data_IF_378182684363
#
_entry.id   IF_378182684363
#
_cell.length_a   1.000
_cell.length_b   1.000
_cell.length_c   1.000
_cell.angle_alpha   90.00
_cell.angle_beta   90.00
_cell.angle_gamma   90.00
#
_symmetry.space_group_name_H-M   'P 1'
#
loop_
_entity.id
_entity.type
_entity.pdbx_description
1 polymer ?
#
# COMPACT_ATOMS: atom_id res chain seq x y z
N UNK A 1 -46.99 36.72 -50.24
CA UNK A 1 -46.71 35.91 -48.87
C UNK A 1 -45.81 35.06 -48.30
N UNK A 2 -44.27 35.32 -48.59
CA UNK A 2 -42.93 34.26 -48.24
C UNK A 2 -43.08 33.91 -47.79
N UNK A 3 -43.02 32.70 -47.22
CA UNK A 3 -42.94 31.98 -46.27
C UNK A 3 -41.51 31.36 -45.90
N UNK A 4 -40.42 31.85 -45.00
CA UNK A 4 -39.09 31.58 -45.26
C UNK A 4 -39.34 30.61 -44.05
N UNK A 5 -38.53 29.36 -44.12
CA UNK A 5 -38.40 28.36 -43.45
C UNK A 5 -37.26 28.35 -42.80
N UNK A 6 -36.84 28.73 -41.55
CA UNK A 6 -35.49 28.24 -40.64
C UNK A 6 -35.11 26.92 -40.75
N UNK A 7 -33.99 26.35 -41.17
CA UNK A 7 -33.38 25.13 -40.93
C UNK A 7 -33.06 25.08 -39.43
N UNK A 8 -33.31 24.57 -38.46
CA UNK A 8 -32.79 24.96 -37.10
C UNK A 8 -31.68 23.35 -37.32
N UNK A 9 -30.35 23.40 -37.63
CA UNK A 9 -28.88 22.91 -37.27
C UNK A 9 -28.45 22.44 -35.79
N UNK A 10 -29.26 21.38 -35.89
CA UNK A 10 -28.89 20.54 -34.28
C UNK A 10 -27.19 20.43 -34.64
N UNK A 11 -26.08 20.87 -33.61
CA UNK A 11 -24.91 20.45 -33.66
C UNK A 11 -24.38 19.77 -32.53
N UNK A 12 -24.47 18.31 -33.16
CA UNK A 12 -23.82 17.45 -32.56
C UNK A 12 -23.01 17.19 -31.61
N UNK A 13 -22.69 17.64 -30.31
CA UNK A 13 -21.40 17.25 -29.91
C UNK A 13 -21.05 16.38 -29.30
N UNK A 14 -19.87 15.43 -29.90
CA UNK A 14 -19.23 14.09 -29.70
C UNK A 14 -18.78 14.45 -28.46
N UNK A 15 -19.02 13.68 -27.37
CA UNK A 15 -18.49 14.07 -25.98
C UNK A 15 -17.65 12.42 -26.59
N UNK A 16 -16.24 12.67 -26.76
CA UNK A 16 -15.20 11.33 -27.00
C UNK A 16 -15.04 11.31 -25.15
N UNK A 17 -15.20 9.91 -24.89
CA UNK A 17 -15.32 9.54 -23.47
C UNK A 17 -13.11 9.54 -23.50
N UNK A 18 -12.94 10.28 -22.49
CA UNK A 18 -11.62 10.28 -21.76
C UNK A 18 -11.04 9.32 -21.76
N UNK A 19 -9.68 8.70 -22.49
CA UNK A 19 -9.21 7.51 -22.54
C UNK A 19 -8.49 7.72 -21.15
N UNK A 20 -8.70 6.59 -20.03
CA UNK A 20 -8.29 6.22 -18.68
C UNK A 20 -6.82 6.24 -19.18
N UNK A 21 -6.09 7.16 -18.32
CA UNK A 21 -4.62 6.74 -17.97
C UNK A 21 -4.74 5.34 -17.36
N UNK A 22 -3.71 4.60 -18.06
CA UNK A 22 -3.54 3.41 -17.71
C UNK A 22 -1.83 2.93 -17.04
N UNK A 23 -1.21 4.33 -16.88
CA UNK A 23 -0.04 4.05 -16.59
C UNK A 23 -0.18 3.42 -15.03
N UNK A 24 0.32 3.11 -14.13
CA UNK A 24 0.37 2.57 -13.24
C UNK A 24 1.19 3.79 -12.01
N UNK A 25 0.51 4.36 -11.31
CA UNK A 25 1.11 5.29 -10.05
C UNK A 25 1.74 4.21 -9.38
N UNK A 26 3.35 4.57 -8.86
CA UNK A 26 4.46 3.99 -8.59
C UNK A 26 4.72 4.17 -7.21
N UNK A 27 4.55 3.50 -6.08
CA UNK A 27 4.81 3.76 -4.76
C UNK A 27 5.67 2.89 -4.38
N UNK A 28 6.73 3.99 -3.73
CA UNK A 28 8.28 2.99 -3.01
C UNK A 28 7.71 3.16 -1.80
N UNK A 29 8.28 1.58 -1.52
CA UNK A 29 8.18 1.18 0.03
C UNK A 29 9.25 0.97 0.31
N UNK A 30 10.04 1.17 1.90
CA UNK A 30 11.23 0.55 2.48
C UNK A 30 10.44 0.01 3.72
N UNK A 31 11.27 -0.83 3.98
CA UNK A 31 10.88 -1.89 4.92
C UNK A 31 12.69 -2.08 5.78
N UNK A 32 11.77 -1.27 7.03
CA UNK A 32 13.04 -0.65 8.00
C UNK A 32 13.47 -1.36 9.11
N UNK A 33 14.23 -2.14 9.71
CA UNK A 33 14.86 -2.41 11.15
C UNK A 33 15.93 -1.89 11.72
N UNK A 34 15.95 -2.41 13.09
CA UNK A 34 17.35 -1.49 13.55
C UNK A 34 18.88 -2.27 13.18
N UNK A 35 19.17 -3.60 12.27
CA UNK A 35 19.90 -3.72 11.16
C UNK A 35 20.84 -2.65 10.38
N UNK A 36 19.65 -1.81 9.97
CA UNK A 36 19.91 -0.46 8.86
C UNK A 36 21.14 -0.27 9.21
N UNK A 37 21.41 0.22 11.07
CA UNK A 37 22.01 1.17 11.49
C UNK A 37 23.39 0.41 12.02
N UNK A 38 24.14 0.28 10.89
CA UNK A 38 25.45 -0.64 10.86
C UNK A 38 26.78 -0.14 11.99
N UNK A 39 27.10 -1.07 12.82
CA UNK A 39 27.52 -1.29 14.24
C UNK A 39 26.26 -1.28 15.50
N UNK A 40 25.03 -0.85 15.20
CA UNK A 40 24.27 -0.99 16.44
C UNK A 40 24.53 -2.50 17.09
N UNK A 41 24.76 -2.31 18.11
CA UNK A 41 24.69 -3.63 18.95
C UNK A 41 22.98 -3.59 19.52
N UNK A 42 22.68 -4.26 18.72
CA UNK A 42 20.91 -4.34 18.83
C UNK A 42 20.57 -5.78 19.72
N UNK A 43 20.71 -5.02 20.96
CA UNK A 43 19.86 -6.25 22.08
C UNK A 43 18.76 -6.27 22.19
N UNK A 44 17.72 -7.58 22.12
CA UNK A 44 16.76 -7.82 22.19
C UNK A 44 15.79 -7.43 22.44
N UNK A 45 16.43 -6.35 23.65
CA UNK A 45 15.20 -5.25 24.72
C UNK A 45 15.20 -4.28 23.48
N UNK A 46 15.96 -4.01 22.49
CA UNK A 46 15.80 -2.67 21.92
C UNK A 46 14.99 -2.93 20.57
N UNK A 47 14.87 -4.27 20.13
CA UNK A 47 13.69 -4.75 18.91
C UNK A 47 12.65 -4.73 19.63
N UNK A 48 12.73 -4.36 20.73
CA UNK A 48 11.12 -4.04 21.14
C UNK A 48 10.59 -2.83 21.33
N UNK A 49 11.04 -1.72 20.67
CA UNK A 49 10.70 -0.46 20.75
C UNK A 49 10.08 -0.34 20.02
N UNK A 50 8.44 0.49 19.66
CA UNK A 50 7.79 0.30 18.79
C UNK A 50 8.53 1.08 17.33
N UNK A 51 9.68 2.07 17.54
CA UNK A 51 10.11 3.48 16.94
C UNK A 51 11.09 2.57 16.06
N UNK A 52 11.57 1.11 16.17
CA UNK A 52 13.06 0.57 15.49
C UNK A 52 12.51 -0.12 14.21
N UNK A 53 10.99 -0.46 13.91
CA UNK A 53 10.71 -1.34 13.04
C UNK A 53 9.51 -0.16 12.29
N UNK A 54 10.51 -0.09 10.73
CA UNK A 54 9.30 0.97 9.88
C UNK A 54 8.88 0.27 8.44
N UNK A 55 7.50 0.50 8.26
CA UNK A 55 7.52 -0.03 6.66
C UNK A 55 7.14 1.97 6.93
N UNK A 56 7.83 1.79 5.30
CA UNK A 56 7.93 3.57 4.90
C UNK A 56 7.27 3.67 3.38
N UNK A 57 6.14 4.29 3.45
CA UNK A 57 5.79 4.46 1.51
C UNK A 57 6.15 6.40 1.54
N UNK A 58 6.44 6.47 0.63
CA UNK A 58 7.42 7.72 -0.27
C UNK A 58 5.87 8.80 -0.66
N UNK A 59 4.47 7.81 -0.76
CA UNK A 59 3.24 8.56 -1.05
C UNK A 59 2.47 7.26 0.48
N UNK A 60 1.55 8.10 0.76
CA UNK A 60 0.21 7.72 1.37
C UNK A 60 -0.63 7.83 0.87
N UNK A 61 -0.92 8.69 -0.43
CA UNK A 61 -2.24 8.82 -0.91
C UNK A 61 -1.92 8.71 -2.15
N UNK A 62 -2.85 8.13 -3.45
CA UNK A 62 -3.05 7.59 -4.62
C UNK A 62 -4.46 7.80 -5.40
N UNK A 63 -4.85 8.19 -6.67
CA UNK A 63 -6.23 8.21 -7.15
C UNK A 63 -6.35 6.76 -7.58
N UNK A 64 -7.59 6.33 -7.24
CA UNK A 64 -7.79 4.64 -7.51
C UNK A 64 -7.70 4.57 -9.25
N UNK A 65 -7.20 2.85 -9.15
CA UNK A 65 -6.87 2.34 -10.65
C UNK A 65 -5.39 1.62 -10.43
N UNK A 66 -4.70 1.63 -11.16
CA UNK A 66 -3.55 0.64 -10.95
C UNK A 66 -2.49 1.60 -10.84
N UNK A 67 -1.63 0.22 -9.45
CA UNK A 67 -0.75 1.18 -8.86
C UNK A 67 0.13 -0.39 -8.23
N UNK A 68 1.45 0.34 -8.84
CA UNK A 68 2.38 -0.51 -8.50
C UNK A 68 3.53 -0.07 -7.22
N UNK A 69 3.18 -1.33 -6.35
CA UNK A 69 4.20 -1.09 -4.90
C UNK A 69 5.50 -1.14 -5.17
N UNK A 70 6.43 -0.78 -5.14
CA UNK A 70 7.97 -1.46 -4.94
C UNK A 70 8.63 -1.18 -4.22
N UNK A 71 8.38 -2.08 -3.32
CA UNK A 71 8.77 -2.84 -2.17
C UNK A 71 10.70 -3.06 -2.04
N UNK A 72 11.29 -2.61 -1.09
CA UNK A 72 12.84 -2.46 -0.55
C UNK A 72 13.09 -2.97 0.45
N UNK A 73 13.44 -4.17 1.01
CA UNK A 73 14.21 -4.81 2.43
C UNK A 73 15.20 -3.96 2.34
N UNK A 74 15.41 -3.04 3.34
CA UNK A 74 16.78 -2.32 3.47
C UNK A 74 17.31 -2.82 4.72
N UNK A 75 16.94 -4.07 5.25
CA UNK A 75 17.93 -4.93 6.52
C UNK A 75 18.70 -5.41 6.18
N UNK A 76 19.70 -5.99 7.05
CA UNK A 76 20.90 -6.64 6.62
C UNK A 76 20.57 -7.97 7.28
N UNK A 77 19.96 -8.15 8.08
CA UNK A 77 19.06 -9.24 8.87
C UNK A 77 18.19 -10.19 8.84
N UNK A 78 16.71 -9.11 8.46
CA UNK A 78 15.52 -9.86 8.62
C UNK A 78 15.06 -9.79 7.32
N UNK A 79 14.11 -10.35 7.40
CA UNK A 79 13.06 -10.77 6.29
C UNK A 79 11.96 -10.36 6.51
N UNK A 80 11.52 -9.49 5.48
CA UNK A 80 10.22 -8.28 5.35
C UNK A 80 9.42 -9.21 4.79
N UNK A 81 7.85 -8.56 4.59
CA UNK A 81 7.10 -8.62 3.44
C UNK A 81 6.09 -7.10 3.39
N UNK A 82 5.52 -7.12 2.49
CA UNK A 82 4.53 -5.91 2.11
C UNK A 82 2.90 -6.38 2.09
N UNK A 83 2.19 -6.50 2.92
CA UNK A 83 0.33 -6.80 2.40
C UNK A 83 -0.37 -5.89 2.31
N UNK A 84 -0.64 -5.24 1.49
CA UNK A 84 -2.02 -4.82 1.46
C UNK A 84 -3.38 -4.73 1.94
N UNK A 85 -3.89 -4.45 3.09
CA UNK A 85 -5.01 -4.52 3.85
C UNK A 85 -5.94 -3.73 3.03
N UNK A 86 -7.69 -3.69 2.91
CA UNK A 86 -8.64 -3.06 2.91
C UNK A 86 -9.04 -3.38 4.39
N UNK A 87 -9.58 -1.75 4.77
CA UNK A 87 -9.77 -1.40 6.20
C UNK A 87 -10.77 -0.59 6.20
N UNK A 88 -12.22 -0.53 6.74
CA UNK A 88 -13.08 0.31 7.19
C UNK A 88 -12.43 2.03 7.79
N UNK A 89 -11.60 1.52 8.91
CA UNK A 89 -10.85 2.41 9.55
C UNK A 89 -9.87 1.85 10.17
N UNK A 90 -8.00 2.63 9.71
CA UNK A 90 -6.87 2.59 9.55
C UNK A 90 -6.50 2.28 10.97
N UNK A 91 -7.18 3.51 11.99
CA UNK A 91 -6.69 3.12 13.12
C UNK A 91 -7.12 2.20 14.37
N UNK A 92 -7.91 1.37 13.70
CA UNK A 92 -8.18 -0.02 14.36
C UNK A 92 -7.08 -1.01 14.49
N UNK A 93 -6.65 -1.56 15.38
CA UNK A 93 -5.96 -2.61 15.31
C UNK A 93 -6.42 -3.56 13.91
N UNK A 94 -5.80 -4.49 14.12
CA UNK A 94 -5.97 -5.55 12.85
C UNK A 94 -6.20 -6.97 14.00
N UNK A 95 -7.15 -7.85 14.10
CA UNK A 95 -7.14 -9.30 14.94
C UNK A 95 -6.12 -9.81 14.68
N UNK A 96 -5.36 -10.43 15.90
CA UNK A 96 -3.80 -10.96 16.17
C UNK A 96 -4.36 -12.44 15.90
N UNK A 97 -3.93 -13.15 15.51
CA UNK A 97 -3.09 -14.43 15.89
C UNK A 97 -2.48 -14.86 17.15
N UNK A 98 -2.54 -14.68 17.99
CA UNK A 98 -1.55 -14.56 19.53
C UNK A 98 -0.70 -15.91 19.56
N UNK A 99 -0.76 -16.82 18.88
CA UNK A 99 -0.19 -17.68 19.27
C UNK A 99 1.57 -17.51 18.27
N UNK A 100 1.41 -17.05 17.12
CA UNK A 100 2.18 -16.98 16.24
C UNK A 100 2.99 -15.12 16.25
N UNK A 101 2.07 -14.49 17.07
CA UNK A 101 2.17 -12.99 17.00
C UNK A 101 1.95 -12.01 15.48
N UNK A 102 0.75 -12.81 14.81
CA UNK A 102 0.45 -11.79 13.53
C UNK A 102 -0.59 -11.48 13.74
N UNK A 103 -0.99 -10.70 12.19
CA UNK A 103 -2.47 -10.56 12.33
C UNK A 103 -2.95 -11.90 11.64
N UNK A 104 -4.52 -11.75 11.78
CA UNK A 104 -5.15 -13.21 11.71
C UNK A 104 -5.96 -12.87 9.67
N UNK A 105 -4.65 -13.60 8.99
CA UNK A 105 -5.08 -13.33 7.38
C UNK A 105 -6.65 -13.60 6.91
N UNK A 106 -7.13 -14.49 8.30
CA UNK A 106 -8.69 -14.99 8.03
C UNK A 106 -9.47 -13.77 8.31
N UNK A 107 -9.13 -12.75 9.48
CA UNK A 107 -9.52 -11.66 10.03
C UNK A 107 -9.66 -10.70 8.84
N UNK A 108 -8.97 -10.50 7.71
CA UNK A 108 -8.75 -9.22 7.34
C UNK A 108 -8.93 -9.38 5.56
N UNK A 109 -9.22 -8.79 4.53
CA UNK A 109 -8.92 -8.79 3.27
C UNK A 109 -7.88 -8.07 2.39
N UNK A 110 -6.99 -9.44 2.26
CA UNK A 110 -5.69 -9.23 1.56
C UNK A 110 -6.08 -8.16 0.08
N UNK A 111 -5.36 -7.27 -0.39
CA UNK A 111 -5.85 -7.10 -1.65
C UNK A 111 -4.58 -7.58 -2.69
N UNK A 112 -3.48 -7.98 -2.17
CA UNK A 112 -2.23 -8.87 -2.75
C UNK A 112 -0.80 -8.05 -1.49
N UNK A 113 0.03 -8.42 -2.27
CA UNK A 113 1.40 -8.52 -1.09
C UNK A 113 3.03 -8.93 -1.90
N UNK A 114 3.97 -8.49 -1.41
CA UNK A 114 5.09 -8.39 -2.18
C UNK A 114 5.50 -9.41 -0.99
N UNK A 115 5.65 -10.80 -1.14
CA UNK A 115 5.89 -12.06 0.47
C UNK A 115 7.23 -11.96 0.19
N UNK A 116 7.74 -12.03 1.53
CA UNK A 116 8.87 -12.57 2.16
C UNK A 116 10.25 -12.40 1.59
N UNK A 117 10.63 -10.67 1.38
CA UNK A 117 11.66 -10.36 0.83
C UNK A 117 12.66 -10.89 1.88
N UNK A 118 13.84 -11.34 1.15
CA UNK A 118 15.36 -11.46 2.24
C UNK A 118 15.57 -10.41 2.72
N UNK A 119 16.67 -10.31 2.89
CA UNK A 119 17.48 -9.46 3.52
C UNK A 119 18.10 -8.65 2.34
N UNK A 120 18.36 -6.94 1.91
CA UNK A 120 18.79 -6.69 0.94
C UNK A 120 17.80 -6.48 -0.39
N UNK A 121 16.79 -7.90 -0.67
CA UNK A 121 15.91 -7.30 -1.85
C UNK A 121 14.85 -7.10 -2.16
N UNK A 122 14.84 -6.20 -3.28
CA UNK A 122 13.32 -6.11 -3.79
C UNK A 122 12.08 -6.96 -4.29
N UNK A 123 10.96 -6.19 -4.51
CA UNK A 123 9.96 -7.24 -5.04
C UNK A 123 9.11 -6.24 -5.57
N UNK A 124 8.04 -6.26 -6.24
CA UNK A 124 6.78 -5.16 -6.71
C UNK A 124 5.46 -5.77 -6.67
N UNK A 125 4.27 -5.57 -6.49
CA UNK A 125 2.75 -5.73 -6.01
C UNK A 125 2.48 -4.60 -7.17
N UNK A 126 1.89 -5.40 -8.33
CA UNK A 126 0.63 -4.65 -9.14
C UNK A 126 -0.61 -5.12 -9.04
N UNK A 127 -1.09 -3.89 -8.70
CA UNK A 127 -2.78 -3.89 -7.84
C UNK A 127 -3.69 -2.91 -8.58
N UNK A 128 -5.23 -3.54 -8.67
CA UNK A 128 -5.86 -1.90 -9.31
C UNK A 128 -6.95 -1.93 -7.73
N UNK A 129 -6.63 -0.64 -7.53
CA UNK A 129 -7.39 -0.23 -5.87
C UNK A 129 -8.67 0.85 -6.27
N UNK A 130 -9.63 0.60 -5.51
CA UNK A 130 -10.94 1.40 -5.58
C UNK A 130 -10.60 2.61 -4.72
N UNK A 131 -11.41 3.71 -4.81
CA UNK A 131 -11.53 4.56 -3.53
C UNK A 131 -11.59 3.79 -1.79
N UNK A 132 -10.85 4.20 -1.27
CA UNK A 132 -10.82 3.35 0.02
C UNK A 132 -9.81 4.31 1.10
N UNK A 133 -9.80 2.74 2.11
CA UNK A 133 -8.69 2.80 3.49
C UNK A 133 -8.25 1.96 3.49
N UNK A 134 -6.70 1.82 3.29
CA UNK A 134 -6.04 0.79 3.38
C UNK A 134 -5.11 0.47 4.54
N UNK A 135 -4.30 -0.63 5.09
CA UNK A 135 -2.89 -0.37 5.78
C UNK A 135 -2.27 -1.34 4.72
N UNK A 136 -1.17 -0.85 4.92
CA UNK A 136 0.47 -1.66 3.82
C UNK A 136 0.75 -1.70 5.32
N UNK A 137 0.99 -3.40 5.62
CA UNK A 137 1.84 -3.79 7.00
C UNK A 137 2.93 -5.04 6.51
N UNK A 138 3.85 -5.16 7.34
CA UNK A 138 4.53 -6.50 7.38
C UNK A 138 3.64 -7.41 8.48
N UNK A 139 3.43 -8.85 7.71
CA UNK A 139 3.01 -9.51 8.67
C UNK A 139 3.83 -10.72 8.91
N UNK A 140 4.75 -10.50 8.76
CA UNK A 140 6.40 -11.25 9.43
C UNK A 140 6.05 -11.42 11.51
N UNK A 141 6.24 -12.45 11.84
CA UNK A 141 5.94 -12.54 13.39
C UNK A 141 6.55 -11.62 14.04
N UNK A 142 5.71 -10.27 14.96
CA UNK A 142 5.76 -9.87 15.77
C UNK A 142 6.19 -7.91 14.96
N UNK A 143 6.83 -8.45 13.69
CA UNK A 143 7.21 -6.86 13.39
C UNK A 143 5.56 -6.09 13.11
N UNK A 144 4.46 -6.32 13.03
CA UNK A 144 3.23 -5.54 13.01
C UNK A 144 3.36 -4.86 14.14
N UNK A 145 3.53 -5.84 15.11
CA UNK A 145 3.62 -4.93 16.80
C UNK A 145 4.57 -4.27 16.96
N UNK A 146 5.41 -4.32 16.62
CA UNK A 146 7.08 -3.74 16.16
C UNK A 146 6.33 -2.23 15.64
N UNK A 147 5.11 -2.23 15.21
CA UNK A 147 5.30 -0.95 13.92
C UNK A 147 4.93 -0.94 12.39
N UNK A 148 5.48 -1.79 12.59
CA UNK A 148 5.51 -2.30 10.65
C UNK A 148 4.07 -2.17 9.58
N UNK A 149 3.57 -0.88 10.37
CA UNK A 149 2.08 -0.65 9.54
C UNK A 149 2.33 1.04 9.04
N UNK A 150 1.44 1.30 7.95
CA UNK A 150 1.25 2.87 7.94
C UNK A 150 -0.25 2.54 7.06
N UNK A 151 -1.07 3.79 7.49
CA UNK A 151 -2.38 3.74 6.53
C UNK A 151 -1.88 4.73 5.37
N UNK A 152 -2.90 4.17 4.30
CA UNK A 152 -2.98 4.73 2.95
C UNK A 152 -4.57 4.73 2.30
N UNK A 153 -4.53 5.32 1.42
CA UNK A 153 -5.64 6.49 1.26
C UNK A 153 -5.45 5.96 -0.33
N UNK A 154 -6.48 5.60 -0.97
CA UNK A 154 -6.62 5.98 -2.19
C UNK A 154 -8.30 6.95 -2.83
N UNK A 155 -8.22 7.73 -3.06
CA UNK A 155 -9.18 8.79 -3.57
C UNK A 155 -9.30 8.72 -5.36
N UNK A 156 -10.51 9.60 -5.42
CA UNK A 156 -11.44 8.85 -6.50
C UNK A 156 -10.23 9.67 -7.81
#
# INVERSE_FOLDING_TARGET
MKTQLFALTALLAIISPALADTTPQIVHIGLIDPSVIKGANITGAAMMKHDMMALRADTTEVKAGKIEFQATNFSHAFQHEMIVVSVDDPTKPLPLEPSVSKADEKQFTSMGEVSELPAGKSGSLSVELKPGKYLLICNVPGHLMAGMSVPFTVTQ
#
